data_IF_090419560502
#
_entry.id   IF_090419560502
#
_cell.length_a   1.000
_cell.length_b   1.000
_cell.length_c   1.000
_cell.angle_alpha   90.00
_cell.angle_beta   90.00
_cell.angle_gamma   90.00
#
_symmetry.space_group_name_H-M   'P 1'
#
loop_
_entity.id
_entity.type
_entity.pdbx_description
1 polymer ?
#
# COMPACT_ATOMS: atom_id res chain seq x y z
N UNK A 1 3.71 -14.02 17.11
CA UNK A 1 3.03 -12.68 16.50
C UNK A 1 4.55 -11.68 16.09
N UNK A 2 4.97 -12.07 14.97
CA UNK A 2 6.24 -11.66 14.12
C UNK A 2 6.00 -10.13 14.30
N UNK A 3 6.80 -8.97 14.97
CA UNK A 3 7.10 -7.80 14.22
C UNK A 3 7.44 -7.25 12.77
N UNK A 4 6.63 -6.52 11.93
CA UNK A 4 7.19 -6.38 10.92
C UNK A 4 8.15 -4.83 11.42
N UNK A 5 9.35 -5.40 10.38
CA UNK A 5 10.42 -4.55 10.54
C UNK A 5 9.90 -3.18 10.25
N UNK A 6 10.08 -2.09 10.89
CA UNK A 6 9.11 -0.62 10.29
C UNK A 6 10.73 -0.34 9.66
N UNK A 7 10.58 -0.77 8.68
CA UNK A 7 11.82 0.18 7.74
C UNK A 7 11.05 0.77 6.34
N UNK A 8 11.43 1.73 5.94
CA UNK A 8 11.41 2.55 4.80
C UNK A 8 10.62 2.18 3.58
N UNK A 9 10.67 0.86 3.69
CA UNK A 9 10.58 -0.37 2.01
C UNK A 9 9.31 -0.85 2.24
N UNK A 10 7.88 -1.05 2.62
CA UNK A 10 6.44 -1.31 2.28
C UNK A 10 6.75 -2.04 0.48
N UNK A 11 7.53 -1.58 0.26
CA UNK A 11 7.36 -1.73 -1.42
C UNK A 11 8.47 -2.22 -2.39
N UNK A 12 9.31 -3.05 -1.35
CA UNK A 12 10.30 -3.44 -1.91
C UNK A 12 10.33 -5.16 -1.55
N UNK A 13 10.93 -5.74 -2.73
CA UNK A 13 10.72 -7.52 -2.34
C UNK A 13 11.89 -7.37 -0.85
N UNK A 14 10.91 -8.98 -0.36
CA UNK A 14 11.38 -9.25 1.24
C UNK A 14 11.95 -10.93 0.60
N UNK A 15 13.51 -10.41 1.75
CA UNK A 15 14.37 -12.03 1.19
C UNK A 15 13.63 -12.85 1.15
N UNK A 16 14.16 -13.56 -0.04
CA UNK A 16 13.26 -15.26 0.02
C UNK A 16 11.61 -15.46 -0.81
N UNK A 17 11.17 -14.01 -0.62
CA UNK A 17 9.87 -13.94 -1.70
C UNK A 17 10.73 -14.21 -3.35
N UNK A 18 10.15 -15.01 -3.96
CA UNK A 18 9.99 -15.28 -5.49
C UNK A 18 9.49 -14.11 -6.15
N UNK A 19 10.25 -14.04 -7.74
CA UNK A 19 9.82 -12.70 -8.41
C UNK A 19 8.41 -12.66 -8.77
N UNK A 20 7.60 -14.38 -8.44
CA UNK A 20 6.21 -13.73 -8.96
C UNK A 20 5.09 -13.83 -7.54
N UNK A 21 5.61 -13.98 -6.36
CA UNK A 21 5.10 -13.86 -5.52
C UNK A 21 5.57 -12.10 -5.48
N UNK A 22 6.31 -11.60 -5.81
CA UNK A 22 6.21 -10.00 -5.63
C UNK A 22 5.50 -9.32 -6.81
N UNK A 23 5.56 -9.84 -7.96
CA UNK A 23 4.61 -8.97 -8.52
C UNK A 23 2.90 -9.25 -8.31
N UNK A 24 2.33 -10.61 -7.68
CA UNK A 24 1.60 -10.66 -7.38
C UNK A 24 1.35 -9.97 -6.16
N UNK A 25 1.98 -9.83 -5.59
CA UNK A 25 1.53 -8.73 -4.15
C UNK A 25 1.60 -7.43 -4.58
N UNK A 26 2.65 -6.43 -5.56
CA UNK A 26 2.44 -5.74 -6.23
C UNK A 26 1.15 -5.24 -6.92
N UNK A 27 0.64 -6.37 -7.90
CA UNK A 27 -0.92 -6.15 -8.05
C UNK A 27 -1.80 -5.92 -7.12
N UNK A 28 -2.06 -6.85 -6.18
CA UNK A 28 -2.65 -7.13 -4.88
C UNK A 28 -2.83 -5.32 -4.05
N UNK A 29 -1.11 -5.13 -3.75
CA UNK A 29 -1.36 -3.82 -3.21
C UNK A 29 -2.16 -2.32 -4.25
N UNK A 30 -1.81 -2.48 -5.36
CA UNK A 30 -2.39 -1.26 -6.31
C UNK A 30 -4.06 -0.92 -6.73
N UNK A 31 -4.52 -2.36 -6.32
CA UNK A 31 -5.52 -2.10 -6.19
C UNK A 31 -6.83 -1.88 -5.27
N UNK A 32 -5.80 -1.02 -3.84
CA UNK A 32 -6.32 -0.49 -3.10
C UNK A 32 -7.17 -0.94 -2.48
N UNK A 33 -8.61 -0.23 -1.86
CA UNK A 33 -9.52 -0.57 -1.07
C UNK A 33 -10.48 -1.66 -1.73
N UNK A 34 -10.37 -1.85 -2.83
CA UNK A 34 -11.13 -3.26 -3.73
C UNK A 34 -10.05 -4.18 -3.86
N UNK A 35 -9.06 -4.39 -3.05
CA UNK A 35 -8.18 -5.46 -3.05
C UNK A 35 -8.73 -7.18 -2.64
N UNK A 36 -7.81 -7.87 -3.75
CA UNK A 36 -8.96 -9.29 -3.29
C UNK A 36 -7.92 -10.02 -3.78
N UNK A 37 -7.48 -11.31 -3.49
CA UNK A 37 -6.66 -12.71 -3.87
C UNK A 37 -7.00 -13.03 -5.66
N UNK A 38 -8.31 -12.85 -5.42
CA UNK A 38 -9.24 -13.82 -6.69
C UNK A 38 -8.96 -12.45 -7.77
N UNK A 39 -9.48 -11.00 -7.21
CA UNK A 39 -9.38 -10.14 -8.68
C UNK A 39 -8.24 -9.72 -8.59
N UNK A 40 -6.52 -9.73 -7.95
CA UNK A 40 -5.62 -9.83 -8.40
C UNK A 40 -4.51 -11.09 -9.11
N UNK A 41 -5.43 -12.03 -8.79
CA UNK A 41 -5.00 -13.66 -9.71
C UNK A 41 -5.53 -13.76 -10.52
N UNK A 42 -6.82 -13.20 -11.19
CA UNK A 42 -7.63 -12.94 -12.41
C UNK A 42 -6.51 -11.47 -12.87
N UNK A 43 -6.27 -10.44 -12.36
CA UNK A 43 -5.25 -9.82 -13.26
C UNK A 43 -4.26 -10.29 -13.82
N UNK A 44 -3.55 -10.67 -12.71
CA UNK A 44 -2.39 -11.52 -13.29
C UNK A 44 -2.21 -12.68 -14.11
N UNK A 45 -3.18 -13.34 -14.14
CA UNK A 45 -3.09 -14.58 -14.98
C UNK A 45 -4.57 -14.77 -15.87
N UNK A 46 -5.11 -13.94 -16.18
CA UNK A 46 -6.14 -13.96 -17.15
C UNK A 46 -7.56 -14.66 -16.60
N UNK A 47 -6.61 -15.32 -15.94
CA UNK A 47 -7.71 -16.51 -15.50
C UNK A 47 -9.05 -16.71 -14.24
N UNK A 48 -10.31 -16.48 -14.55
CA UNK A 48 -11.52 -16.42 -14.18
C UNK A 48 -11.60 -17.43 -12.70
N UNK A 49 -12.26 -17.35 -11.87
CA UNK A 49 -12.64 -18.09 -10.95
C UNK A 49 -11.23 -17.93 -9.47
N UNK A 50 -11.65 -18.26 -8.80
CA UNK A 50 -10.84 -18.32 -7.42
C UNK A 50 -9.23 -18.22 -7.38
N UNK A 51 -8.62 -17.68 -6.62
CA UNK A 51 -7.32 -17.62 -6.74
C UNK A 51 -6.73 -18.61 -6.19
N UNK A 52 -5.60 -19.20 -6.82
CA UNK A 52 -4.97 -20.66 -6.93
C UNK A 52 -4.02 -20.76 -5.17
N UNK A 53 -4.15 -21.97 -4.47
CA UNK A 53 -4.20 -22.04 -3.39
C UNK A 53 -2.43 -21.31 -2.88
N UNK A 54 -1.65 -21.41 -3.43
CA UNK A 54 -0.36 -21.09 -3.18
C UNK A 54 -0.26 -19.33 -3.21
N UNK A 55 -0.78 -18.74 -3.97
CA UNK A 55 -1.22 -17.19 -3.40
C UNK A 55 -1.63 -16.95 -1.67
N UNK A 56 -2.99 -17.59 -1.63
CA UNK A 56 -3.03 -17.57 -0.22
C UNK A 56 -2.12 -18.23 0.55
N UNK A 57 -1.42 -18.83 0.69
CA UNK A 57 0.45 -18.79 1.23
C UNK A 57 1.25 -18.00 1.14
N UNK A 58 1.33 -17.34 -0.41
CA UNK A 58 2.18 -16.01 -0.31
C UNK A 58 1.41 -14.52 0.66
N UNK A 59 0.62 -14.84 0.32
CA UNK A 59 -0.41 -13.78 1.43
C UNK A 59 0.11 -13.81 2.95
N UNK A 60 0.11 -14.83 3.16
CA UNK A 60 -0.14 -15.14 4.67
C UNK A 60 1.70 -15.10 5.15
N UNK A 61 2.23 -16.05 4.25
CA UNK A 61 3.89 -16.12 4.44
C UNK A 61 4.64 -14.48 4.62
N UNK A 62 4.34 -14.12 3.66
CA UNK A 62 4.81 -12.35 3.19
C UNK A 62 3.95 -10.87 3.49
N UNK A 63 3.40 -11.75 5.02
CA UNK A 63 2.33 -10.68 5.42
C UNK A 63 1.94 -9.67 4.37
N UNK A 64 1.25 -9.82 3.49
CA UNK A 64 0.54 -8.71 2.30
C UNK A 64 -0.16 -8.04 2.84
N UNK A 65 -1.28 -8.15 3.79
CA UNK A 65 -1.87 -7.41 4.25
C UNK A 65 -1.42 -5.86 5.09
N UNK A 66 -0.57 -7.09 6.20
CA UNK A 66 0.13 -5.77 7.26
C UNK A 66 1.03 -5.03 6.35
N UNK A 67 1.76 -5.13 5.11
CA UNK A 67 2.72 -4.37 4.06
C UNK A 67 1.44 -3.23 3.26
N UNK A 68 0.50 -3.59 2.84
CA UNK A 68 -0.49 -2.93 2.50
C UNK A 68 -1.22 -1.77 3.31
N UNK A 69 -1.28 -2.24 4.39
CA UNK A 69 -1.80 -1.33 5.47
C UNK A 69 -1.09 -0.13 5.85
N UNK A 70 0.74 -0.17 5.81
CA UNK A 70 1.66 0.43 6.67
C UNK A 70 1.71 0.95 5.33
N UNK A 71 1.22 0.51 3.67
CA UNK A 71 1.86 1.49 2.58
C UNK A 71 0.68 2.52 2.67
N UNK A 72 -0.76 1.67 2.87
CA UNK A 72 -1.69 2.60 2.50
C UNK A 72 -1.81 4.25 3.74
N UNK A 73 -1.12 3.33 5.16
CA UNK A 73 -1.16 4.52 6.11
C UNK A 73 0.10 5.55 5.65
N UNK A 74 1.40 5.53 4.80
CA UNK A 74 1.96 5.83 4.57
C UNK A 74 1.98 7.22 3.38
N UNK A 75 0.97 6.85 2.56
CA UNK A 75 0.33 7.55 1.41
C UNK A 75 -0.48 8.31 2.13
N UNK A 76 -1.75 8.31 3.23
CA UNK A 76 -2.58 8.99 3.74
C UNK A 76 -1.74 9.77 4.39
N UNK A 77 -0.68 9.54 5.33
CA UNK A 77 0.50 10.42 5.82
C UNK A 77 0.58 11.37 4.94
N UNK A 78 1.27 11.32 3.72
CA UNK A 78 1.84 12.91 2.87
C UNK A 78 0.94 12.94 2.46
N UNK A 79 -0.46 12.22 1.78
CA UNK A 79 -1.70 13.69 1.49
C UNK A 79 -1.98 14.62 2.60
N UNK A 80 -2.07 14.18 3.78
CA UNK A 80 -2.45 14.80 4.88
C UNK A 80 -1.54 15.62 4.92
N UNK A 81 -0.13 15.56 4.94
CA UNK A 81 0.90 16.67 4.77
C UNK A 81 0.68 17.85 3.71
N UNK A 82 0.71 16.93 2.39
CA UNK A 82 0.47 18.15 1.50
C UNK A 82 -0.85 19.00 1.74
N UNK A 83 -2.14 18.64 2.11
CA UNK A 83 -3.40 19.60 2.31
C UNK A 83 -3.23 20.43 3.92
N UNK A 84 -2.33 20.02 4.54
CA UNK A 84 -2.03 21.03 5.68
C UNK A 84 -1.17 21.84 5.22
N UNK A 85 -0.13 21.74 4.42
CA UNK A 85 0.57 22.92 3.80
C UNK A 85 0.00 23.71 2.45
N UNK A 86 -0.92 23.50 2.11
CA UNK A 86 -1.77 23.85 1.21
C UNK A 86 -2.82 25.21 1.68
N UNK A 87 -3.31 24.42 2.88
CA UNK A 87 -4.00 24.88 4.17
C UNK A 87 -2.92 26.26 4.79
N UNK A 88 -2.08 26.09 4.88
CA UNK A 88 -1.55 27.27 5.80
C UNK A 88 -0.65 28.44 4.72
N UNK A 89 -0.47 27.65 3.62
CA UNK A 89 -0.24 28.88 2.46
C UNK A 89 -1.14 29.69 2.07
N UNK A 90 -2.22 28.60 2.30
CA UNK A 90 -3.69 29.65 1.66
C UNK A 90 -4.15 30.82 2.72
N UNK A 91 -4.17 30.25 4.42
CA UNK A 91 -4.31 31.12 5.50
C UNK A 91 -3.32 32.11 5.45
N UNK A 92 -1.85 31.92 5.30
CA UNK A 92 -0.85 33.06 5.46
C UNK A 92 -0.81 34.22 3.89
N UNK A 93 -1.81 33.49 2.77
CA UNK A 93 -1.45 34.36 1.60
C UNK A 93 -3.43 34.98 2.34
N UNK A 94 -3.89 35.22 2.93
CA UNK A 94 -5.69 35.52 2.98
C UNK A 94 -5.28 36.26 4.13
N UNK A 95 -4.56 36.17 5.18
CA UNK A 95 -4.72 36.70 6.30
C UNK A 95 -3.23 37.34 6.98
N UNK A 96 -1.95 36.92 6.55
CA UNK A 96 -0.93 36.91 6.49
C UNK A 96 -0.92 38.55 7.21
N UNK A 97 -1.55 39.62 6.02
CA UNK A 97 -1.37 41.10 6.41
C UNK A 97 -2.21 41.96 7.80
N UNK A 98 -3.16 40.75 8.06
CA UNK A 98 -3.94 40.82 9.80
C UNK A 98 -3.13 40.42 10.47
N UNK A 99 -2.36 39.56 10.71
CA UNK A 99 -1.46 39.01 12.04
C UNK A 99 -0.08 39.97 12.28
N UNK A 100 -1.12 41.00 12.87
CA UNK A 100 0.14 41.88 14.08
C UNK A 100 -0.27 41.87 15.44
#
# INVERSE_FOLDING_TARGET
MGKVPVTKRYYEPIPGETHKAWLAFCTYRDMGHSRSLDKAWQKVTGKNGRHARHWARWSSQNHWVSRCQAYDNAVMKEARRIVQKERAEKYADRFGPYLW
#
